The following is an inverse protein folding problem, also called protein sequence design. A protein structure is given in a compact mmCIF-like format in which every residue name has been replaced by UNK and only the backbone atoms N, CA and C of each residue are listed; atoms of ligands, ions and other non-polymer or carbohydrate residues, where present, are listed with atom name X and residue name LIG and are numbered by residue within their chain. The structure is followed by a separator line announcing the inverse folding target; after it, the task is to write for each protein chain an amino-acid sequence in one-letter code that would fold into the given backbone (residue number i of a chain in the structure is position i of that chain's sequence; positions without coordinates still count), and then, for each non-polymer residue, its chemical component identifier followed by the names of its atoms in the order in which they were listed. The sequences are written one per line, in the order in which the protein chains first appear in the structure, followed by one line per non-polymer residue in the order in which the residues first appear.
data_IF_852981532538
#
_entry.id   IF_852981532538
#
_cell.length_a   1.000
_cell.length_b   1.000
_cell.length_c   1.000
_cell.angle_alpha   90.00
_cell.angle_beta   90.00
_cell.angle_gamma   90.00
#
_symmetry.space_group_name_H-M   'P 1'
#
loop_
_entity.id
_entity.type
_entity.pdbx_description
1 polymer ?
#
# COMPACT_ATOMS: atom_id res chain seq x y z
N UNK A 1 50.08 -36.79 16.07
CA UNK A 1 49.36 -35.77 15.23
C UNK A 1 48.02 -35.17 16.14
N UNK A 2 47.31 -35.90 16.37
CA UNK A 2 46.06 -35.75 17.35
C UNK A 2 46.11 -34.16 18.50
N UNK A 3 47.24 -34.56 19.03
CA UNK A 3 47.46 -33.59 20.14
C UNK A 3 47.66 -32.21 19.77
N UNK A 4 48.35 -31.85 18.20
CA UNK A 4 48.22 -30.68 17.71
C UNK A 4 47.25 -29.90 17.19
N UNK A 5 46.43 -31.05 16.97
CA UNK A 5 45.00 -30.14 16.01
C UNK A 5 44.46 -29.79 17.52
N UNK A 6 43.85 -30.60 18.51
CA UNK A 6 43.25 -30.53 19.71
C UNK A 6 43.64 -29.13 20.28
N UNK A 7 45.24 -28.76 20.30
CA UNK A 7 45.59 -27.18 20.35
C UNK A 7 45.62 -26.32 20.32
N UNK A 8 45.76 -26.40 18.71
CA UNK A 8 45.07 -25.31 17.90
C UNK A 8 43.95 -24.99 17.81
N UNK A 9 42.83 -25.97 18.16
CA UNK A 9 41.06 -25.65 18.18
C UNK A 9 41.22 -25.08 19.40
N UNK A 10 41.91 -25.54 20.39
CA UNK A 10 41.85 -25.08 21.53
C UNK A 10 41.99 -22.99 21.50
N UNK A 11 43.26 -22.89 20.83
CA UNK A 11 43.54 -21.30 20.31
C UNK A 11 42.57 -20.75 19.87
N UNK A 12 41.93 -21.72 18.84
CA UNK A 12 40.93 -20.67 18.00
C UNK A 12 39.55 -20.83 19.06
N UNK A 13 39.11 -21.54 19.61
CA UNK A 13 37.74 -21.50 20.53
C UNK A 13 38.35 -20.04 21.54
N UNK A 14 39.56 -19.93 21.88
CA UNK A 14 39.57 -19.08 22.76
C UNK A 14 39.59 -17.48 22.17
N UNK A 15 40.35 -17.45 21.14
CA UNK A 15 40.07 -16.12 19.97
C UNK A 15 38.65 -15.95 19.44
N UNK A 16 37.83 -17.02 19.76
CA UNK A 16 36.77 -17.10 19.41
C UNK A 16 35.87 -16.43 20.58
N UNK A 17 36.07 -16.30 22.20
CA UNK A 17 35.35 -15.52 22.94
C UNK A 17 36.01 -14.49 23.17
N UNK A 18 37.15 -14.34 22.32
CA UNK A 18 37.66 -12.92 22.44
C UNK A 18 37.09 -12.22 21.31
N UNK A 19 36.50 -12.48 20.55
CA UNK A 19 35.34 -12.30 19.14
C UNK A 19 36.58 -11.90 17.78
N UNK A 20 37.69 -12.51 17.78
CA UNK A 20 38.33 -12.17 16.95
C UNK A 20 38.65 -13.01 15.85
N UNK A 21 37.66 -14.30 15.77
CA UNK A 21 37.56 -15.07 14.92
C UNK A 21 37.31 -14.69 13.32
N UNK A 22 37.74 -15.40 12.23
CA UNK A 22 37.20 -14.93 10.88
C UNK A 22 36.37 -16.40 10.57
N UNK A 23 35.08 -16.22 9.91
CA UNK A 23 34.14 -16.83 9.33
C UNK A 23 35.10 -18.29 9.17
N UNK A 24 35.69 -18.20 8.51
CA UNK A 24 36.53 -19.15 7.77
C UNK A 24 37.19 -20.81 9.09
N UNK A 25 37.57 -19.50 9.71
CA UNK A 25 38.43 -20.34 10.84
C UNK A 25 36.81 -20.89 12.05
N UNK A 26 35.77 -20.23 12.36
CA UNK A 26 34.69 -20.71 13.13
C UNK A 26 34.45 -21.76 12.36
N UNK A 27 33.90 -21.93 10.60
CA UNK A 27 33.73 -23.01 10.15
C UNK A 27 34.59 -24.53 10.56
N UNK A 28 35.99 -23.78 10.53
CA UNK A 28 36.86 -25.21 10.32
C UNK A 28 36.58 -25.57 12.24
N UNK A 29 36.54 -24.46 13.30
CA UNK A 29 36.05 -25.09 14.55
C UNK A 29 35.19 -26.37 14.52
N UNK A 30 33.76 -25.35 13.76
CA UNK A 30 32.82 -26.22 13.66
C UNK A 30 32.80 -27.79 12.86
N UNK A 31 33.39 -27.82 12.01
CA UNK A 31 33.54 -29.15 11.59
C UNK A 31 34.95 -30.51 12.11
N UNK A 32 35.75 -29.58 12.75
CA UNK A 32 36.51 -30.29 13.79
C UNK A 32 35.39 -30.79 14.67
N UNK A 33 35.05 -30.02 15.62
CA UNK A 33 33.88 -30.21 16.19
C UNK A 33 32.77 -31.83 16.16
N UNK A 34 32.29 -31.40 15.00
CA UNK A 34 31.29 -32.52 13.93
C UNK A 34 32.17 -33.81 14.03
N UNK A 35 33.17 -33.50 13.32
CA UNK A 35 33.85 -34.76 12.88
C UNK A 35 34.51 -35.75 14.40
N UNK A 36 34.49 -35.15 15.71
CA UNK A 36 35.11 -35.72 16.69
C UNK A 36 33.76 -34.99 17.73
N UNK A 37 32.40 -36.16 17.54
CA UNK A 37 31.69 -35.94 18.65
C UNK A 37 32.20 -36.38 20.32
N UNK A 38 32.71 -37.23 20.43
CA UNK A 38 33.23 -37.88 21.71
C UNK A 38 34.11 -37.06 22.79
N UNK A 39 35.04 -35.97 22.28
CA UNK A 39 36.19 -35.20 22.71
C UNK A 39 35.78 -34.55 23.81
N UNK A 40 35.78 -34.96 25.04
CA UNK A 40 35.55 -34.22 26.24
C UNK A 40 36.35 -32.71 26.41
N UNK A 41 35.24 -32.44 27.26
CA UNK A 41 35.79 -30.65 27.76
C UNK A 41 35.67 -29.77 26.50
N UNK A 42 34.52 -30.16 25.30
CA UNK A 42 33.87 -29.22 24.28
C UNK A 42 32.26 -29.55 24.20
N UNK A 43 31.69 -29.54 25.29
CA UNK A 43 30.30 -29.54 25.59
C UNK A 43 29.35 -28.24 25.36
N UNK A 44 30.03 -27.20 25.62
CA UNK A 44 29.68 -25.96 25.87
C UNK A 44 29.90 -24.87 24.29
N UNK A 45 31.16 -25.49 23.55
CA UNK A 45 31.24 -24.96 22.28
C UNK A 45 30.79 -25.64 21.73
N UNK A 46 30.37 -26.93 21.45
CA UNK A 46 29.39 -28.07 20.56
C UNK A 46 27.61 -27.22 20.77
N UNK A 47 27.62 -27.07 21.61
CA UNK A 47 25.96 -25.95 22.24
C UNK A 47 25.88 -25.06 21.46
N UNK A 48 26.61 -24.30 21.54
CA UNK A 48 27.33 -22.82 20.74
C UNK A 48 27.20 -23.11 19.21
N UNK A 49 27.73 -23.20 18.94
CA UNK A 49 28.32 -24.17 17.64
C UNK A 49 27.15 -24.23 16.95
N UNK A 50 26.41 -25.85 17.37
CA UNK A 50 25.06 -26.29 16.86
C UNK A 50 24.31 -25.56 17.08
N UNK A 51 23.89 -24.60 17.51
CA UNK A 51 22.87 -23.89 17.60
C UNK A 51 22.84 -22.37 16.76
N UNK A 52 24.17 -22.28 16.29
CA UNK A 52 24.10 -20.56 15.59
C UNK A 52 24.82 -21.22 14.36
N UNK A 53 24.62 -22.60 13.54
CA UNK A 53 25.08 -22.82 12.86
C UNK A 53 23.94 -24.08 12.48
N UNK A 54 22.68 -23.60 12.98
CA UNK A 54 21.56 -24.70 12.83
C UNK A 54 21.64 -24.30 11.28
N UNK A 55 21.62 -24.69 10.16
CA UNK A 55 21.36 -24.83 8.94
C UNK A 55 19.81 -24.36 8.70
N UNK A 56 19.09 -23.93 8.00
CA UNK A 56 17.85 -23.68 7.59
C UNK A 56 17.77 -24.28 6.03
N UNK A 57 17.67 -25.36 6.51
CA UNK A 57 16.92 -26.24 5.21
C UNK A 57 15.88 -25.64 4.65
N UNK A 58 16.26 -24.55 3.48
CA UNK A 58 15.66 -24.01 2.50
C UNK A 58 15.65 -25.24 1.36
N UNK A 59 14.16 -26.11 1.65
CA UNK A 59 13.54 -26.92 0.76
C UNK A 59 13.72 -26.11 -0.43
N UNK A 60 14.39 -26.08 -1.21
CA UNK A 60 14.37 -25.54 -2.73
C UNK A 60 12.85 -26.09 -3.47
N UNK A 61 12.28 -25.22 -3.68
CA UNK A 61 10.81 -25.71 -4.40
C UNK A 61 11.28 -25.99 -5.57
N UNK A 62 10.47 -27.04 -6.19
CA UNK A 62 10.77 -27.51 -7.86
C UNK A 62 10.25 -26.76 -8.73
N UNK A 63 9.47 -25.92 -8.61
CA UNK A 63 8.97 -24.53 -9.43
C UNK A 63 10.29 -23.70 -9.41
N UNK A 64 11.17 -23.50 -8.50
CA UNK A 64 12.20 -22.34 -9.07
C UNK A 64 12.68 -22.57 -10.28
N UNK A 65 12.90 -23.58 -11.10
CA UNK A 65 13.55 -23.62 -12.93
C UNK A 65 12.11 -22.77 -13.46
N UNK A 66 10.96 -22.76 -13.90
CA UNK A 66 9.91 -21.92 -14.53
C UNK A 66 10.62 -20.60 -14.36
N UNK A 67 11.09 -19.61 -13.69
CA UNK A 67 11.31 -18.46 -13.11
C UNK A 67 11.67 -17.95 -14.63
N UNK A 68 12.31 -18.18 -15.13
CA UNK A 68 13.11 -17.45 -16.72
C UNK A 68 12.29 -17.82 -17.37
N UNK A 69 11.20 -18.29 -17.71
CA UNK A 69 9.99 -18.74 -18.38
C UNK A 69 8.97 -17.56 -18.03
N UNK A 70 8.62 -17.30 -17.06
CA UNK A 70 7.56 -16.49 -16.54
C UNK A 70 7.88 -14.77 -16.93
N UNK A 71 9.26 -14.37 -16.85
CA UNK A 71 9.69 -13.05 -17.41
C UNK A 71 9.49 -12.69 -18.27
N UNK A 72 9.96 -13.60 -19.30
CA UNK A 72 9.62 -13.58 -21.00
C UNK A 72 8.29 -13.72 -21.56
N UNK A 73 7.33 -14.41 -20.76
CA UNK A 73 5.75 -14.47 -20.97
C UNK A 73 4.96 -12.50 -20.43
N UNK A 74 5.70 -12.16 -19.20
CA UNK A 74 5.42 -10.93 -19.03
C UNK A 74 5.79 -9.51 -19.94
N UNK A 75 6.89 -9.36 -19.91
CA UNK A 75 7.75 -8.74 -20.91
C UNK A 75 6.77 -8.63 -22.09
N UNK A 76 6.62 -9.91 -22.99
CA UNK A 76 6.17 -9.56 -24.04
C UNK A 76 4.67 -9.92 -24.31
N UNK A 77 3.70 -9.58 -22.74
CA UNK A 77 2.34 -9.36 -22.62
C UNK A 77 2.26 -7.97 -22.55
N UNK A 78 3.34 -7.44 -21.80
CA UNK A 78 3.23 -6.21 -21.76
C UNK A 78 3.20 -4.94 -22.79
N UNK A 79 4.13 -5.57 -23.59
CA UNK A 79 4.07 -5.25 -25.28
C UNK A 79 3.12 -4.99 -25.53
N UNK A 80 3.03 -6.20 -25.86
CA UNK A 80 1.45 -6.17 -26.68
C UNK A 80 0.00 -5.71 -26.87
N UNK A 81 0.44 -4.99 -25.53
CA UNK A 81 -0.69 -4.09 -24.48
C UNK A 81 -0.60 -2.59 -24.97
N UNK A 82 0.55 -2.09 -24.96
CA UNK A 82 0.99 -0.64 -25.12
C UNK A 82 0.87 -0.65 -26.71
N UNK A 83 0.80 -1.71 -27.53
CA UNK A 83 0.52 -1.43 -29.10
C UNK A 83 -0.87 -1.43 -29.53
N UNK A 84 -1.90 -1.33 -28.46
CA UNK A 84 -3.47 -1.06 -29.07
C UNK A 84 -3.69 0.36 -28.75
N UNK A 85 -3.76 0.65 -29.76
CA UNK A 85 -4.68 2.69 -30.31
C UNK A 85 -5.71 2.60 -29.03
N UNK A 86 -5.59 3.30 -27.83
CA UNK A 86 -6.36 3.17 -26.84
C UNK A 86 -7.51 4.34 -27.82
N UNK A 87 -8.99 4.22 -27.94
CA UNK A 87 -10.11 4.94 -28.81
C UNK A 87 -10.84 5.18 -27.11
N UNK A 88 -10.18 6.03 -26.94
CA UNK A 88 -10.98 6.63 -25.57
C UNK A 88 -12.00 7.64 -25.94
N UNK A 89 -13.27 6.81 -26.44
CA UNK A 89 -14.43 7.59 -26.47
C UNK A 89 -15.19 7.98 -25.65
N UNK A 90 -15.13 9.78 -25.19
CA UNK A 90 -16.10 10.06 -23.67
C UNK A 90 -17.10 10.09 -24.70
N UNK A 91 -17.77 9.64 -24.13
CA UNK A 91 -19.63 9.72 -24.19
C UNK A 91 -20.08 10.84 -23.19
N UNK A 92 -21.43 11.06 -23.19
CA UNK A 92 -21.92 11.56 -22.52
C UNK A 92 -23.54 11.79 -22.93
N UNK A 93 -24.40 11.18 -21.77
CA UNK A 93 -25.72 11.18 -22.10
C UNK A 93 -26.68 12.30 -21.38
N UNK A 94 -27.00 13.02 -22.51
CA UNK A 94 -27.98 14.26 -22.01
C UNK A 94 -29.28 14.29 -23.12
N UNK A 95 -30.18 14.01 -22.01
CA UNK A 95 -31.73 14.05 -22.25
C UNK A 95 -31.77 13.28 -23.37
N UNK A 96 -31.48 11.94 -23.02
CA UNK A 96 -31.63 10.65 -24.16
C UNK A 96 -31.05 10.74 -25.19
N UNK A 97 -29.95 11.83 -26.06
CA UNK A 97 -29.03 11.48 -26.78
C UNK A 97 -27.56 11.41 -26.26
N UNK A 98 -26.93 10.49 -26.98
CA UNK A 98 -25.64 10.11 -26.95
C UNK A 98 -25.16 11.45 -27.83
N UNK A 99 -24.17 12.12 -26.46
CA UNK A 99 -23.39 13.70 -27.01
C UNK A 99 -21.80 12.80 -27.12
N UNK A 100 -20.83 12.74 -28.08
CA UNK A 100 -19.59 12.28 -28.14
C UNK A 100 -18.57 13.99 -29.13
N UNK A 101 -18.95 14.94 -28.41
CA UNK A 101 -18.46 16.24 -28.69
C UNK A 101 -18.39 16.97 -27.36
N UNK A 102 -17.09 17.31 -26.80
CA UNK A 102 -17.09 18.14 -25.24
C UNK A 102 -17.69 19.02 -25.51
N UNK A 103 -17.17 19.80 -26.63
CA UNK A 103 -17.84 21.39 -26.52
C UNK A 103 -18.75 21.42 -26.26
N UNK A 104 -19.83 20.27 -27.08
CA UNK A 104 -21.36 20.50 -27.26
C UNK A 104 -22.14 20.47 -26.02
N UNK A 105 -21.14 19.36 -25.15
CA UNK A 105 -21.51 19.28 -23.90
C UNK A 105 -21.26 20.06 -22.54
N UNK A 106 -19.99 20.95 -22.80
CA UNK A 106 -20.12 22.01 -22.10
C UNK A 106 -20.94 23.33 -22.25
N UNK A 107 -21.38 23.68 -23.66
CA UNK A 107 -21.93 24.27 -24.03
C UNK A 107 -23.41 24.27 -23.18
N UNK A 108 -23.76 22.96 -23.48
CA UNK A 108 -25.35 22.84 -22.76
C UNK A 108 -25.14 23.23 -20.61
N UNK A 109 -24.26 22.54 -20.60
CA UNK A 109 -24.21 22.49 -19.16
C UNK A 109 -24.16 24.20 -18.73
N UNK A 110 -23.08 25.03 -19.13
CA UNK A 110 -23.44 26.47 -19.18
C UNK A 110 -24.79 27.10 -19.29
N UNK A 111 -25.63 26.49 -20.54
CA UNK A 111 -26.85 26.96 -20.59
C UNK A 111 -27.63 26.47 -19.24
N UNK A 112 -28.16 24.95 -19.52
CA UNK A 112 -28.80 24.68 -18.32
C UNK A 112 -28.48 25.55 -16.38
N UNK A 113 -26.93 25.98 -16.23
CA UNK A 113 -26.73 27.13 -15.26
C UNK A 113 -27.03 28.06 -15.75
N UNK A 114 -27.49 28.85 -16.57
CA UNK A 114 -27.69 30.06 -16.61
C UNK A 114 -29.38 30.06 -16.42
N UNK A 115 -30.54 28.83 -17.17
CA UNK A 115 -31.66 28.85 -17.06
C UNK A 115 -31.93 28.96 -15.88
N UNK A 116 -31.16 28.20 -14.80
CA UNK A 116 -31.74 27.85 -13.08
C UNK A 116 -31.13 29.57 -12.90
N UNK A 117 -30.24 29.93 -12.86
CA UNK A 117 -29.97 30.84 -12.28
C UNK A 117 -30.89 32.59 -12.65
N UNK A 118 -31.68 32.05 -13.87
CA UNK A 118 -32.67 32.86 -14.33
C UNK A 118 -33.49 32.78 -12.78
N UNK A 119 -34.32 31.52 -13.16
CA UNK A 119 -35.27 31.54 -12.01
C UNK A 119 -35.02 31.45 -10.48
N UNK A 120 -33.88 31.34 -9.67
CA UNK A 120 -33.35 32.18 -9.09
C UNK A 120 -33.89 33.53 -8.87
N UNK A 121 -33.25 34.44 -9.63
CA UNK A 121 -33.75 35.74 -9.81
C UNK A 121 -35.11 36.18 -9.54
N UNK A 122 -36.21 35.44 -10.14
CA UNK A 122 -37.86 35.58 -10.24
C UNK A 122 -38.25 35.37 -8.98
N UNK A 123 -37.41 34.03 -8.31
CA UNK A 123 -38.43 33.88 -6.99
C UNK A 123 -38.07 34.91 -5.72
N UNK A 124 -36.90 35.65 -6.09
CA UNK A 124 -37.02 36.86 -4.74
C UNK A 124 -37.52 37.94 -5.27
N UNK A 125 -38.00 38.48 -6.31
CA UNK A 125 -39.16 39.17 -6.99
C UNK A 125 -40.56 38.84 -6.38
N UNK A 126 -41.12 37.58 -5.70
CA UNK A 126 -41.99 37.04 -6.02
C UNK A 126 -42.37 36.89 -4.57
N UNK A 127 -41.32 37.34 -3.54
CA UNK A 127 -41.26 37.08 -2.23
C UNK A 127 -41.46 38.42 -1.67
N UNK A 128 -41.70 39.74 -2.16
CA UNK A 128 -41.48 41.03 -1.81
C UNK A 128 -42.77 40.99 -1.32
N UNK A 129 -43.96 40.81 -1.67
CA UNK A 129 -44.64 41.08 -1.07
C UNK A 129 -45.31 40.10 -0.18
N UNK A 130 -44.97 39.18 0.37
CA UNK A 130 -45.11 38.03 1.16
C UNK A 130 -44.33 38.81 2.88
N UNK A 131 -42.97 39.81 2.23
CA UNK A 131 -42.72 40.92 3.51
C UNK A 131 -42.92 41.72 3.84
N UNK A 132 -43.88 42.42 3.38
CA UNK A 132 -44.93 43.73 3.58
C UNK A 132 -46.41 43.23 4.32
N UNK A 133 -46.24 42.25 4.17
CA UNK A 133 -47.75 41.55 4.97
C UNK A 133 -47.49 41.00 5.91
N UNK A 134 -45.92 40.31 6.39
CA UNK A 134 -45.37 39.96 7.60
C UNK A 134 -45.56 41.19 8.81
N UNK A 135 -45.54 42.38 8.18
CA UNK A 135 -45.49 43.77 9.44
C UNK A 135 -46.76 44.32 9.63
N UNK A 136 -48.11 43.79 8.34
CA UNK A 136 -49.46 43.65 8.99
C UNK A 136 -49.62 42.59 10.26
N UNK A 137 -49.69 41.65 9.97
CA UNK A 137 -49.72 40.81 10.58
C UNK A 137 -49.07 41.25 12.09
N UNK A 138 -48.13 41.63 12.64
CA UNK A 138 -47.56 41.76 13.90
C UNK A 138 -47.99 43.17 14.69
N UNK A 139 -48.49 43.81 13.90
CA UNK A 139 -49.22 44.90 14.02
C UNK A 139 -50.62 44.29 15.06
N UNK A 140 -51.32 43.91 13.81
CA UNK A 140 -52.42 42.79 14.73
C UNK A 140 -52.33 42.50 15.64
N UNK A 141 -51.31 41.84 15.51
CA UNK A 141 -51.11 40.84 17.23
C UNK A 141 -50.84 41.69 18.15
N UNK A 142 -50.29 42.78 18.57
CA UNK A 142 -49.80 43.52 19.54
C UNK A 142 -51.48 44.34 20.08
N UNK A 143 -51.85 44.77 19.24
CA UNK A 143 -53.51 44.63 19.44
C UNK A 143 -54.19 44.07 20.35
N UNK A 144 -54.08 42.77 20.36
CA UNK A 144 -54.71 41.61 21.24
C UNK A 144 -53.98 41.21 22.18
N UNK A 145 -51.90 41.90 22.37
CA UNK A 145 -51.71 41.31 23.49
C UNK A 145 -51.93 42.26 24.47
N UNK A 146 -52.66 43.47 24.76
CA UNK A 146 -52.43 44.39 25.55
C UNK A 146 -54.15 44.05 26.51
N UNK A 147 -54.51 42.80 26.27
CA UNK A 147 -55.73 42.19 27.09
C UNK A 147 -55.54 41.62 27.63
N UNK A 148 -54.72 42.35 29.10
CA UNK A 148 -54.77 40.97 30.34
C UNK A 148 -56.11 40.96 30.98
N UNK A 149 -56.59 39.47 31.20
CA UNK A 149 -57.62 38.80 32.15
C UNK A 149 -57.17 39.29 33.72
#
# INVERSE_FOLDING_TARGET
MRTHKIKHIKLLINKYYEGLTSKEEEQHITNFLTENPNLQGFDVERAIFGYLHQKKTYSINRYWKYSVAASITLILSTLLILQIPHQNKTYAWINGREINDIEIAKKLAIESLNNVAIDANIMENTLEPFKETNHQVQEQLSVFSDVEF
#
